data_IF_946534524975
#
_entry.id   IF_946534524975
#
_cell.length_a   1.000
_cell.length_b   1.000
_cell.length_c   1.000
_cell.angle_alpha   90.00
_cell.angle_beta   90.00
_cell.angle_gamma   90.00
#
_symmetry.space_group_name_H-M   'P 1'
#
loop_
_entity.id
_entity.type
_entity.pdbx_description
1 polymer ?
#
# COMPACT_ATOMS: atom_id res chain seq x y z
N UNK A 1 -51.47 24.90 44.89
CA UNK A 1 -51.37 24.52 43.21
C UNK A 1 -50.62 24.94 41.95
N UNK A 2 -50.45 26.42 42.46
CA UNK A 2 -49.74 26.65 41.00
C UNK A 2 -47.79 26.25 41.15
N UNK A 3 -47.40 25.91 42.29
CA UNK A 3 -46.32 25.66 42.67
C UNK A 3 -45.84 24.25 41.72
N UNK A 4 -46.50 23.36 42.25
CA UNK A 4 -46.45 21.99 41.96
C UNK A 4 -45.96 21.86 40.53
N UNK A 5 -47.35 22.88 39.74
CA UNK A 5 -47.15 22.66 38.16
C UNK A 5 -45.54 23.53 37.67
N UNK A 6 -45.26 24.21 38.49
CA UNK A 6 -44.11 25.11 37.88
C UNK A 6 -42.71 23.68 38.60
N UNK A 7 -42.72 22.86 39.43
CA UNK A 7 -42.08 22.22 39.88
C UNK A 7 -41.80 21.32 39.07
N UNK A 8 -42.93 20.51 38.66
CA UNK A 8 -43.01 19.15 37.53
C UNK A 8 -42.93 19.65 36.35
N UNK A 9 -43.41 21.29 35.60
CA UNK A 9 -42.75 21.97 34.46
C UNK A 9 -41.20 21.75 34.46
N UNK A 10 -40.31 22.34 35.11
CA UNK A 10 -38.74 22.67 35.57
C UNK A 10 -38.11 21.21 35.22
N UNK A 11 -38.48 20.13 35.97
CA UNK A 11 -38.01 19.02 36.25
C UNK A 11 -37.97 18.48 34.43
N UNK A 12 -39.30 18.51 33.84
CA UNK A 12 -39.59 17.64 32.91
C UNK A 12 -38.49 18.62 31.76
N UNK A 13 -38.44 19.74 31.73
CA UNK A 13 -37.60 20.80 30.72
C UNK A 13 -35.95 20.25 31.15
N UNK A 14 -35.69 19.85 32.23
CA UNK A 14 -34.21 19.69 32.67
C UNK A 14 -34.25 18.32 31.92
N UNK A 15 -34.89 16.99 32.30
CA UNK A 15 -34.73 15.55 32.12
C UNK A 15 -34.95 15.92 30.51
N UNK A 16 -35.75 16.14 29.69
CA UNK A 16 -35.76 16.46 28.60
C UNK A 16 -34.20 17.20 27.81
N UNK A 17 -33.93 18.08 28.37
CA UNK A 17 -32.40 18.52 27.59
C UNK A 17 -31.57 17.70 28.05
N UNK A 18 -31.28 17.47 29.38
CA UNK A 18 -30.31 15.90 29.77
C UNK A 18 -30.46 14.43 28.85
N UNK A 19 -31.44 14.12 28.57
CA UNK A 19 -31.78 13.13 27.57
C UNK A 19 -31.32 13.53 26.03
N UNK A 20 -31.44 14.67 25.56
CA UNK A 20 -31.05 15.01 24.45
C UNK A 20 -29.10 15.52 24.37
N UNK A 21 -29.18 15.61 25.33
CA UNK A 21 -27.92 15.95 25.72
C UNK A 21 -27.03 14.58 25.35
N UNK A 22 -27.16 13.76 25.95
CA UNK A 22 -26.70 12.34 26.23
C UNK A 22 -26.81 11.35 24.97
N UNK A 23 -27.78 11.97 24.47
CA UNK A 23 -27.91 11.36 22.74
C UNK A 23 -27.04 11.82 21.44
N UNK A 24 -27.28 13.23 21.87
CA UNK A 24 -26.14 13.99 20.99
C UNK A 24 -24.58 13.21 21.15
N UNK A 25 -23.87 13.52 22.45
CA UNK A 25 -22.89 12.65 22.86
C UNK A 25 -22.57 11.34 22.31
N UNK A 26 -23.69 10.59 22.36
CA UNK A 26 -23.85 8.91 22.13
C UNK A 26 -23.88 8.88 20.40
N UNK A 27 -23.82 10.13 19.90
CA UNK A 27 -24.50 9.96 18.42
C UNK A 27 -22.44 10.31 17.88
N UNK A 28 -21.99 11.52 18.54
CA UNK A 28 -20.54 11.90 17.84
C UNK A 28 -19.71 11.04 18.74
N UNK A 29 -19.83 10.03 19.56
CA UNK A 29 -19.14 8.63 19.96
C UNK A 29 -19.10 7.51 18.87
N UNK A 30 -20.62 7.97 18.08
CA UNK A 30 -20.74 6.83 17.00
C UNK A 30 -20.18 6.87 15.82
N UNK A 31 -20.30 8.00 15.79
CA UNK A 31 -19.39 8.86 14.37
C UNK A 31 -17.95 8.85 14.46
N UNK A 32 -17.57 9.28 15.56
CA UNK A 32 -16.19 9.00 15.90
C UNK A 32 -15.43 7.43 15.59
N UNK A 33 -16.45 6.84 16.01
CA UNK A 33 -16.02 5.11 15.31
C UNK A 33 -16.28 5.00 13.93
N UNK A 34 -17.55 4.82 13.65
CA UNK A 34 -17.26 5.09 12.08
C UNK A 34 -16.27 5.83 11.49
N UNK A 35 -16.22 7.03 11.59
CA UNK A 35 -14.86 7.62 10.89
C UNK A 35 -13.44 6.51 11.01
N UNK A 36 -13.34 5.93 12.08
CA UNK A 36 -12.12 5.42 12.47
C UNK A 36 -11.91 3.72 11.78
N UNK A 37 -13.16 3.35 11.78
CA UNK A 37 -13.36 1.83 10.86
C UNK A 37 -13.23 2.27 9.40
N UNK A 38 -13.90 3.51 8.90
CA UNK A 38 -13.95 4.04 7.57
C UNK A 38 -12.38 3.73 7.45
N UNK A 39 -11.56 4.73 8.08
CA UNK A 39 -9.92 5.27 8.11
C UNK A 39 -9.36 3.90 7.27
N UNK A 40 -9.50 2.89 8.55
CA UNK A 40 -9.00 1.27 8.41
C UNK A 40 -8.76 0.58 6.93
N UNK A 41 -10.40 0.79 7.03
CA UNK A 41 -10.87 0.27 5.44
C UNK A 41 -9.87 0.37 4.55
N UNK A 42 -9.73 2.43 4.51
CA UNK A 42 -9.36 2.73 3.31
C UNK A 42 -7.51 2.59 3.45
N UNK A 43 -7.03 2.58 4.67
CA UNK A 43 -5.73 2.29 4.68
C UNK A 43 -5.48 0.90 4.27
N UNK A 44 -6.20 -0.55 5.16
CA UNK A 44 -6.10 -2.31 4.34
C UNK A 44 -5.96 -1.67 2.95
N UNK A 45 -7.39 -1.36 2.07
CA UNK A 45 -7.55 -0.91 0.97
C UNK A 45 -6.10 -0.27 -0.03
N UNK A 46 -5.31 0.89 0.88
CA UNK A 46 -4.50 1.47 -0.03
C UNK A 46 -3.14 0.54 0.21
N UNK A 47 -3.01 0.15 1.23
CA UNK A 47 -1.85 -0.94 0.81
C UNK A 47 -1.91 -2.39 -0.23
N UNK A 48 -3.17 -2.98 -0.01
CA UNK A 48 -3.47 -3.72 -0.91
C UNK A 48 -3.06 -3.48 -2.28
N UNK A 49 -3.41 -2.09 -2.74
CA UNK A 49 -3.72 -1.66 -4.12
C UNK A 49 -1.76 -1.36 -4.42
N UNK A 50 -1.44 -0.54 -3.57
CA UNK A 50 0.06 -0.78 -3.77
C UNK A 50 0.75 -1.92 -3.56
N UNK A 51 0.90 -2.85 -3.13
CA UNK A 51 1.12 -4.11 -3.10
C UNK A 51 1.09 -4.78 -4.15
N UNK A 52 -0.34 -5.35 -4.55
CA UNK A 52 -0.45 -5.42 -6.30
C UNK A 52 -0.43 -5.14 -7.28
N UNK A 53 -0.37 -3.54 -7.44
CA UNK A 53 0.17 -2.72 -8.00
C UNK A 53 2.44 -2.41 -8.22
N UNK A 54 2.66 -3.29 -7.35
CA UNK A 54 4.40 -3.01 -7.18
C UNK A 54 4.17 -4.70 -8.32
N UNK A 55 3.51 -5.85 -7.07
CA UNK A 55 3.72 -7.56 -7.64
C UNK A 55 3.73 -7.03 -9.20
N UNK A 56 2.35 -6.80 -9.83
CA UNK A 56 2.14 -6.34 -11.45
C UNK A 56 3.40 -5.73 -11.90
N UNK A 57 3.59 -4.54 -11.67
CA UNK A 57 5.30 -4.32 -11.86
C UNK A 57 6.44 -5.04 -12.55
N UNK A 58 6.82 -5.41 -11.34
CA UNK A 58 7.70 -6.65 -11.33
C UNK A 58 7.24 -7.82 -12.45
N UNK A 59 6.45 -8.25 -12.05
CA UNK A 59 5.42 -9.44 -13.17
C UNK A 59 5.95 -8.42 -14.58
N UNK A 60 5.43 -7.51 -14.64
CA UNK A 60 5.13 -7.21 -15.95
C UNK A 60 6.28 -6.82 -16.88
N UNK A 61 7.54 -6.52 -16.30
CA UNK A 61 8.86 -6.53 -16.66
C UNK A 61 9.81 -7.26 -16.64
N UNK A 62 9.52 -8.57 -16.02
CA UNK A 62 9.64 -10.26 -16.03
C UNK A 62 9.36 -10.55 -17.53
N UNK A 63 7.92 -11.23 -17.49
CA UNK A 63 7.48 -10.96 -19.10
C UNK A 63 7.98 -10.11 -20.22
N UNK A 64 8.14 -9.13 -20.09
CA UNK A 64 8.78 -7.92 -21.20
C UNK A 64 10.45 -8.54 -21.58
N UNK A 65 11.10 -9.22 -20.59
CA UNK A 65 11.89 -9.68 -21.19
C UNK A 65 12.10 -10.89 -21.96
N UNK A 66 10.96 -11.84 -21.27
CA UNK A 66 10.56 -13.52 -22.19
C UNK A 66 10.07 -12.88 -23.20
N UNK A 67 9.39 -12.17 -23.54
CA UNK A 67 8.31 -12.21 -25.05
C UNK A 67 9.30 -10.90 -26.27
N UNK A 68 10.84 -10.63 -25.46
CA UNK A 68 10.88 -9.64 -26.87
C UNK A 68 10.62 -9.05 -27.09
N UNK A 69 9.04 -8.73 -27.15
CA UNK A 69 8.08 -8.33 -27.90
C UNK A 69 8.69 -6.11 -27.59
N UNK A 70 8.57 -5.38 -28.46
CA UNK A 70 8.65 -4.10 -28.68
C UNK A 70 7.46 -3.31 -27.95
N UNK A 71 6.12 -4.31 -28.30
CA UNK A 71 4.99 -3.80 -27.71
C UNK A 71 4.59 -3.38 -25.89
N UNK A 72 5.49 -4.71 -25.25
CA UNK A 72 5.49 -4.63 -23.99
C UNK A 72 6.40 -3.96 -23.14
N UNK A 73 7.57 -3.16 -24.39
CA UNK A 73 9.02 -2.30 -23.63
C UNK A 73 8.80 -1.50 -23.56
N UNK A 74 7.81 -0.57 -24.60
CA UNK A 74 7.15 0.93 -24.61
C UNK A 74 6.18 0.85 -23.54
N UNK A 75 5.33 0.00 -23.02
CA UNK A 75 4.57 -0.06 -22.12
C UNK A 75 5.37 0.27 -20.69
N UNK A 76 6.37 -0.40 -20.40
CA UNK A 76 7.36 0.01 -19.28
C UNK A 76 7.28 1.11 -18.84
N UNK A 77 7.25 2.69 -19.32
CA UNK A 77 7.58 4.02 -18.32
C UNK A 77 5.70 4.07 -18.23
N UNK A 78 4.53 3.54 -19.06
CA UNK A 78 3.12 3.65 -18.55
C UNK A 78 2.53 3.07 -17.57
N UNK A 79 3.35 2.09 -16.89
CA UNK A 79 3.30 1.31 -15.67
C UNK A 79 4.05 1.80 -15.06
N UNK A 80 4.91 2.20 -14.56
CA UNK A 80 5.98 2.83 -13.81
C UNK A 80 5.14 4.28 -13.14
N UNK A 81 4.91 4.71 -14.28
CA UNK A 81 3.87 6.31 -14.38
C UNK A 81 2.61 5.95 -13.35
N UNK A 82 1.91 5.04 -13.82
CA UNK A 82 0.82 4.37 -13.32
C UNK A 82 0.64 4.19 -11.32
N UNK A 83 2.09 3.46 -11.26
CA UNK A 83 2.52 3.20 -9.92
C UNK A 83 2.95 4.04 -9.27
N UNK A 84 3.34 5.24 -9.70
CA UNK A 84 3.83 6.63 -9.29
C UNK A 84 2.56 7.43 -8.84
N UNK A 85 1.57 7.57 -9.82
CA UNK A 85 0.49 8.33 -9.53
C UNK A 85 -0.66 7.90 -8.24
N UNK A 86 -0.03 5.96 -8.29
CA UNK A 86 -1.34 5.16 -7.23
C UNK A 86 -0.49 6.08 -6.27
N UNK A 87 1.17 5.63 -5.97
CA UNK A 87 1.80 6.13 -4.57
C UNK A 87 1.53 7.20 -3.89
N UNK A 88 1.31 8.25 -5.37
CA UNK A 88 0.81 9.71 -4.65
C UNK A 88 -0.41 9.56 -4.03
N UNK A 89 -1.35 9.44 -5.07
CA UNK A 89 -3.17 9.37 -4.17
C UNK A 89 -2.82 8.53 -2.93
N UNK A 90 -2.63 7.30 -3.06
CA UNK A 90 -2.77 6.37 -1.21
C UNK A 90 -1.51 7.16 -0.30
N UNK A 91 -0.64 8.06 -0.58
CA UNK A 91 0.17 8.67 0.63
C UNK A 91 -0.44 8.99 1.70
N UNK A 92 -2.13 9.58 2.08
CA UNK A 92 -2.59 10.05 3.25
C UNK A 92 -2.89 8.85 4.04
N UNK A 93 -2.74 7.51 3.23
CA UNK A 93 -2.99 6.10 3.90
C UNK A 93 -2.03 5.33 4.03
N UNK A 94 -0.55 5.71 3.76
CA UNK A 94 0.59 5.28 4.14
C UNK A 94 1.25 5.57 5.54
N UNK A 95 2.16 4.99 5.85
CA UNK A 95 3.31 5.42 7.13
C UNK A 95 4.33 5.12 5.84
N UNK A 96 5.44 6.41 6.48
CA UNK A 96 6.48 7.23 5.79
C UNK A 96 7.64 6.05 5.38
N UNK A 97 7.36 4.88 6.34
CA UNK A 97 8.12 3.73 5.92
C UNK A 97 7.38 2.90 4.92
N UNK A 98 6.53 2.76 4.51
CA UNK A 98 5.54 2.26 4.02
C UNK A 98 5.91 2.56 2.35
N UNK A 99 5.74 3.92 2.46
CA UNK A 99 6.35 5.23 1.03
C UNK A 99 7.67 4.94 0.72
N UNK A 100 8.18 4.83 1.53
CA UNK A 100 9.59 4.79 1.19
C UNK A 100 9.80 3.30 0.83
N UNK A 101 9.41 2.28 0.83
CA UNK A 101 9.89 0.35 1.15
C UNK A 101 9.07 0.94 -0.72
N UNK A 102 7.69 1.44 -0.47
CA UNK A 102 7.22 0.90 -1.95
C UNK A 102 7.64 1.80 -2.97
N UNK A 103 8.89 3.06 -2.83
CA UNK A 103 9.27 3.82 -3.69
C UNK A 103 10.99 2.73 -4.18
N UNK A 104 11.32 2.09 -2.82
CA UNK A 104 12.67 1.56 -3.03
C UNK A 104 12.15 0.54 -3.58
N UNK A 105 11.26 -0.49 -4.06
CA UNK A 105 10.65 -1.41 -4.50
C UNK A 105 10.63 -1.17 -5.89
N UNK A 106 9.94 -0.44 -6.29
CA UNK A 106 9.79 0.04 -7.87
C UNK A 106 10.95 0.78 -8.26
N UNK A 107 12.08 1.16 -7.55
CA UNK A 107 12.77 2.08 -8.02
C UNK A 107 14.27 0.23 -8.45
N UNK A 108 14.16 -0.61 -7.26
CA UNK A 108 15.04 -1.37 -7.74
C UNK A 108 14.66 -2.41 -9.16
N UNK A 109 12.91 -2.68 -8.81
CA UNK A 109 12.41 -3.20 -10.08
C UNK A 109 13.03 -2.74 -11.37
N UNK A 110 12.73 -1.05 -11.39
CA UNK A 110 13.56 -0.23 -13.07
C UNK A 110 15.16 -0.38 -12.72
N UNK A 111 15.89 -0.34 -11.82
CA UNK A 111 17.13 -0.53 -11.96
C UNK A 111 17.50 -2.25 -12.43
N UNK A 112 17.12 -3.75 -12.17
CA UNK A 112 17.15 -4.71 -12.12
C UNK A 112 16.27 -4.86 -13.98
N UNK A 113 15.76 -4.40 -14.28
CA UNK A 113 15.10 -4.23 -15.78
C UNK A 113 15.90 -3.95 -16.62
N UNK A 114 16.91 -2.61 -16.45
CA UNK A 114 17.73 -1.46 -17.25
C UNK A 114 19.12 -2.46 -17.27
N UNK A 115 19.13 -3.20 -15.66
CA UNK A 115 20.72 -3.85 -15.96
C UNK A 115 20.56 -5.07 -16.60
N UNK A 116 19.53 -5.86 -16.78
CA UNK A 116 18.89 -6.74 -17.37
C UNK A 116 19.05 -6.73 -19.21
N UNK A 117 18.45 -5.55 -19.20
CA UNK A 117 18.20 -5.09 -20.71
C UNK A 117 20.25 -4.51 -21.08
N UNK A 118 20.89 -4.33 -20.11
CA UNK A 118 22.02 -4.01 -21.15
C UNK A 118 22.68 -5.39 -21.22
N UNK A 119 22.78 -6.02 -19.78
CA UNK A 119 23.42 -7.52 -20.01
C UNK A 119 22.79 -8.37 -21.44
N UNK A 120 21.55 -8.10 -21.73
CA UNK A 120 21.23 -8.57 -22.85
C UNK A 120 21.74 -8.44 -24.40
N UNK A 121 22.36 -6.38 -23.92
CA UNK A 121 22.66 -6.16 -25.56
C UNK A 121 24.09 -6.70 -26.24
N UNK A 122 25.02 -6.86 -24.26
CA UNK A 122 26.26 -7.21 -23.94
C UNK A 122 26.97 -8.24 -24.18
N UNK A 123 25.33 -9.39 -24.38
CA UNK A 123 25.39 -10.94 -24.86
C UNK A 123 25.53 -11.61 -23.13
N UNK A 124 25.74 -11.50 -22.21
CA UNK A 124 25.57 -12.15 -20.92
C UNK A 124 24.51 -12.76 -20.74
N UNK A 125 23.93 -13.51 -20.81
CA UNK A 125 22.75 -14.48 -20.45
C UNK A 125 22.60 -14.85 -19.10
N UNK A 126 23.40 -14.88 -18.26
CA UNK A 126 23.30 -15.55 -16.96
C UNK A 126 22.28 -14.51 -16.35
N UNK A 127 22.48 -13.55 -15.80
CA UNK A 127 21.56 -12.09 -15.41
C UNK A 127 20.08 -12.64 -15.95
N UNK A 128 19.78 -12.87 -16.91
CA UNK A 128 18.57 -12.60 -17.87
C UNK A 128 18.02 -13.83 -17.38
N UNK A 129 18.42 -14.99 -17.84
CA UNK A 129 17.77 -16.53 -17.27
C UNK A 129 17.35 -16.10 -15.71
N UNK A 130 17.91 -15.52 -14.87
CA UNK A 130 17.73 -15.78 -13.82
C UNK A 130 16.35 -14.17 -13.46
N UNK A 131 16.30 -13.35 -13.76
CA UNK A 131 15.41 -12.25 -14.09
C UNK A 131 14.15 -12.85 -14.57
N UNK A 132 13.90 -13.24 -15.24
CA UNK A 132 13.10 -14.37 -15.92
C UNK A 132 12.27 -15.54 -15.09
N UNK A 133 12.83 -15.95 -14.16
CA UNK A 133 12.41 -16.89 -13.32
C UNK A 133 12.20 -16.57 -11.45
N UNK A 134 11.68 -17.30 -11.12
CA UNK A 134 11.08 -16.84 -9.28
C UNK A 134 12.42 -17.31 -8.70
N UNK A 135 13.72 -17.86 -9.08
CA UNK A 135 14.55 -18.38 -8.54
C UNK A 135 15.17 -17.39 -7.71
N UNK A 136 15.91 -18.02 -6.47
CA UNK A 136 16.67 -17.12 -5.56
C UNK A 136 18.18 -17.11 -6.05
N UNK A 137 18.79 -15.55 -6.81
CA UNK A 137 20.08 -15.14 -6.72
C UNK A 137 20.53 -15.27 -5.66
N UNK A 138 22.00 -16.08 -5.53
CA UNK A 138 22.97 -15.63 -4.47
C UNK A 138 23.45 -14.49 -4.61
N UNK A 139 23.68 -13.23 -4.05
CA UNK A 139 24.46 -12.19 -3.85
C UNK A 139 25.51 -11.80 -4.16
N UNK A 140 26.51 -13.03 -4.40
CA UNK A 140 27.74 -12.83 -4.80
C UNK A 140 28.08 -13.00 -6.11
N UNK A 141 27.54 -12.65 -6.88
CA UNK A 141 27.21 -13.69 -8.48
C UNK A 141 27.25 -11.93 -9.51
N UNK A 142 26.61 -11.02 -9.24
CA UNK A 142 26.13 -10.19 -10.11
C UNK A 142 26.07 -8.57 -9.12
N UNK A 143 26.17 -7.54 -9.58
CA UNK A 143 25.46 -6.34 -9.47
C UNK A 143 23.96 -6.31 -9.42
N UNK A 144 23.52 -6.82 -9.95
CA UNK A 144 21.89 -7.32 -10.79
C UNK A 144 21.85 -8.10 -9.76
N UNK A 145 22.43 -9.18 -8.96
CA UNK A 145 21.96 -10.00 -7.71
C UNK A 145 22.34 -9.11 -6.30
N UNK A 146 22.76 -8.12 -6.36
CA UNK A 146 22.52 -7.41 -4.70
C UNK A 146 20.77 -6.82 -5.39
N UNK A 147 21.23 -6.00 -6.51
CA UNK A 147 19.75 -5.58 -6.70
C UNK A 147 18.47 -6.14 -6.11
N UNK A 148 18.72 -7.61 -6.87
CA UNK A 148 17.45 -8.53 -6.77
C UNK A 148 17.42 -9.23 -4.96
N UNK A 149 18.67 -9.17 -3.97
CA UNK A 149 18.25 -9.41 -2.98
C UNK A 149 17.92 -8.80 -2.44
N UNK A 150 17.95 -7.48 -2.75
CA UNK A 150 17.43 -6.17 -1.82
C UNK A 150 15.70 -5.92 -1.76
N UNK A 151 15.62 -6.24 -3.43
CA UNK A 151 13.83 -6.30 -3.97
C UNK A 151 13.11 -7.46 -3.17
N UNK A 152 14.28 -8.67 -3.00
CA UNK A 152 13.38 -9.68 -2.56
C UNK A 152 13.26 -9.27 -0.80
N UNK A 153 14.09 -8.92 -0.08
CA UNK A 153 13.96 -7.72 1.02
C UNK A 153 12.54 -7.35 1.26
N UNK A 154 12.88 -5.91 0.23
CA UNK A 154 11.34 -5.46 0.42
C UNK A 154 10.19 -5.93 -0.05
N UNK A 155 9.89 -7.31 -0.54
CA UNK A 155 8.79 -7.74 -1.41
C UNK A 155 8.41 -8.18 0.06
N UNK A 156 8.99 -9.18 0.84
CA UNK A 156 8.94 -9.71 2.16
C UNK A 156 8.56 -9.08 3.10
N UNK A 157 9.01 -7.51 3.77
CA UNK A 157 9.00 -6.42 4.48
C UNK A 157 7.34 -5.47 3.93
N UNK A 158 7.31 -5.80 3.02
CA UNK A 158 5.87 -4.70 2.32
C UNK A 158 4.56 -6.08 2.55
N UNK A 159 4.76 -7.60 2.43
CA UNK A 159 3.85 -8.21 2.74
C UNK A 159 3.85 -9.02 3.98
N UNK A 160 4.61 -8.73 4.64
CA UNK A 160 4.58 -8.33 6.12
C UNK A 160 3.71 -7.76 6.97
N UNK A 161 4.04 -6.53 6.16
CA UNK A 161 2.93 -5.16 6.68
C UNK A 161 2.15 -5.56 6.22
N UNK A 162 1.56 -5.66 5.15
CA UNK A 162 0.59 -5.69 4.68
C UNK A 162 -0.60 -7.04 5.62
N UNK A 163 -0.03 -8.11 5.61
CA UNK A 163 -0.85 -9.02 6.64
C UNK A 163 -0.83 -8.61 7.61
N UNK A 164 -0.05 -7.94 8.23
CA UNK A 164 -0.02 -7.61 9.70
C UNK A 164 -1.12 -6.10 9.55
N UNK A 165 -1.36 -5.48 9.00
CA UNK A 165 -2.12 -4.79 8.85
C UNK A 165 -3.52 -5.33 8.70
N UNK A 166 -3.94 -5.79 7.66
CA UNK A 166 -4.88 -7.03 7.62
C UNK A 166 -5.76 -7.58 8.92
N UNK A 167 -4.43 -8.34 9.15
CA UNK A 167 -5.18 -8.81 10.93
C UNK A 167 -5.11 -7.90 12.04
N UNK A 168 -4.84 -6.47 11.83
CA UNK A 168 -4.68 -6.09 12.60
C UNK A 168 -4.31 -5.37 13.60
N UNK A 169 -3.07 -6.49 13.60
CA UNK A 169 -1.66 -6.28 14.29
C UNK A 169 -0.61 -4.64 14.22
N UNK A 170 -0.97 -4.07 13.39
CA UNK A 170 -0.70 -2.76 13.03
C UNK A 170 -1.47 -1.78 12.62
N UNK A 171 -2.20 -1.02 13.42
CA UNK A 171 -3.09 0.04 13.35
C UNK A 171 -2.02 1.52 13.19
#
# INVERSE_FOLDING_TARGET
>A
MISETLIVGGLTFVGTGLATAAGFWQWQRAQAREVRKEYRAQRIEALREVWESLADLEEGQRTSIMDRDAAAVAAGPERVSRVNLLLLRRAPFLRLDEQQWAQSFMHHVIEIDTMVRASMRDGNVVDVSWWITSAPQPAESSITAIAAQELRKLRVQLSDRYAAVVRGDLE
#
